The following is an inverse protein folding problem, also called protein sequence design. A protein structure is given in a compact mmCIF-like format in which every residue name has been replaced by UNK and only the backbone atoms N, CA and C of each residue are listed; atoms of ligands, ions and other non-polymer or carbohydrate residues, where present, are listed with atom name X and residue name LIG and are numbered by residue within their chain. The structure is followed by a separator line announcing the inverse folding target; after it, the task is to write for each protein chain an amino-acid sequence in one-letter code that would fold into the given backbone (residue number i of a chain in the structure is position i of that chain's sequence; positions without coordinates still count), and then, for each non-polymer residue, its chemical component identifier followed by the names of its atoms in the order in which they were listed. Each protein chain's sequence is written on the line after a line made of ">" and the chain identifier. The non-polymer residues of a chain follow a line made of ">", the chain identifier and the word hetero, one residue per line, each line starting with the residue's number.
data_IF_414469570856
#
_entry.id   IF_414469570856
#
_cell.length_a   1.000
_cell.length_b   1.000
_cell.length_c   1.000
_cell.angle_alpha   90.00
_cell.angle_beta   90.00
_cell.angle_gamma   90.00
#
_symmetry.space_group_name_H-M   'P 1'
#
loop_
_entity.id
_entity.type
_entity.pdbx_description
1 polymer ?
#
# COMPACT_ATOMS: atom_id res chain seq x y z
N UNK A 1 -16.39 14.40 -32.38
CA UNK A 1 -16.32 14.10 -30.83
C UNK A 1 -16.63 13.49 -30.62
N UNK A 2 -16.09 12.28 -29.85
CA UNK A 2 -16.15 11.18 -29.11
C UNK A 2 -15.31 10.23 -28.56
N UNK A 3 -14.92 10.99 -27.40
CA UNK A 3 -14.77 10.03 -25.63
C UNK A 3 -13.79 9.09 -26.42
N UNK A 4 -12.02 9.01 -25.85
CA UNK A 4 -11.03 8.24 -25.37
C UNK A 4 -11.23 8.48 -23.91
N UNK A 5 -12.01 8.31 -23.01
CA UNK A 5 -12.01 8.12 -21.98
C UNK A 5 -11.67 6.54 -21.46
N UNK A 6 -10.24 5.98 -22.63
CA UNK A 6 -10.05 4.24 -21.72
C UNK A 6 -9.74 4.40 -20.47
N UNK A 7 -10.75 3.51 -19.51
CA UNK A 7 -10.61 3.07 -18.14
C UNK A 7 -9.44 2.09 -18.08
N UNK A 8 -8.76 1.81 -17.32
CA UNK A 8 -7.62 1.02 -17.03
C UNK A 8 -8.25 -0.20 -16.89
N UNK A 9 -8.32 -1.29 -17.35
CA UNK A 9 -8.63 -2.75 -17.75
C UNK A 9 -9.96 -2.99 -18.33
N UNK A 10 -10.14 -2.15 -18.72
CA UNK A 10 -11.47 -2.60 -20.39
C UNK A 10 -10.91 -2.94 -21.89
N UNK A 11 -11.31 -3.68 -22.27
CA UNK A 11 -11.05 -4.54 -23.75
C UNK A 11 -12.63 -4.38 -24.26
N UNK A 12 -12.50 -3.85 -25.60
CA UNK A 12 -13.29 -3.63 -26.40
C UNK A 12 -13.51 -5.17 -26.98
N UNK A 13 -14.59 -5.77 -27.20
CA UNK A 13 -14.50 -6.86 -28.20
C UNK A 13 -15.47 -6.72 -29.70
N UNK A 14 -15.27 -7.11 -30.84
CA UNK A 14 -15.59 -7.30 -32.10
C UNK A 14 -17.38 -7.37 -32.14
N UNK A 15 -17.90 -7.88 -31.41
CA UNK A 15 -19.25 -8.03 -31.24
C UNK A 15 -20.13 -6.69 -30.59
N UNK A 16 -19.45 -5.18 -29.95
CA UNK A 16 -19.95 -4.74 -29.58
C UNK A 16 -20.00 -4.50 -27.96
N UNK A 17 -19.60 -5.62 -27.64
CA UNK A 17 -19.38 -5.52 -25.92
C UNK A 17 -17.97 -5.24 -25.75
N UNK A 18 -17.89 -4.46 -23.88
CA UNK A 18 -16.74 -4.90 -23.59
C UNK A 18 -16.96 -5.41 -22.44
N UNK A 19 -15.24 -5.96 -21.79
CA UNK A 19 -15.01 -6.72 -21.15
C UNK A 19 -14.27 -5.99 -20.02
N UNK A 20 -14.44 -6.11 -18.77
CA UNK A 20 -13.51 -5.72 -17.82
C UNK A 20 -12.40 -7.01 -16.80
N UNK A 21 -11.46 -6.77 -17.33
CA UNK A 21 -10.39 -7.22 -16.42
C UNK A 21 -10.52 -7.68 -15.25
N UNK A 22 -10.91 -6.79 -14.33
CA UNK A 22 -10.69 -6.40 -12.74
C UNK A 22 -11.69 -7.38 -12.45
N UNK A 23 -12.94 -7.34 -13.19
CA UNK A 23 -14.61 -8.14 -12.57
C UNK A 23 -14.65 -9.48 -13.18
N UNK A 24 -14.02 -9.76 -14.08
CA UNK A 24 -14.31 -10.81 -15.23
C UNK A 24 -15.30 -11.07 -16.22
N UNK A 25 -16.02 -9.77 -15.83
CA UNK A 25 -17.66 -9.23 -16.64
C UNK A 25 -17.35 -9.35 -18.26
N UNK A 26 -17.95 -9.67 -18.87
CA UNK A 26 -18.90 -9.26 -21.01
C UNK A 26 -19.96 -8.11 -20.10
N UNK A 27 -19.84 -7.17 -20.96
CA UNK A 27 -20.86 -6.21 -20.53
C UNK A 27 -21.30 -5.38 -22.36
N UNK A 28 -22.87 -4.85 -22.49
CA UNK A 28 -23.07 -3.99 -23.57
C UNK A 28 -22.32 -2.71 -23.78
N UNK A 29 -21.53 -2.35 -24.38
CA UNK A 29 -20.62 -0.94 -24.28
C UNK A 29 -21.21 0.14 -23.62
N UNK A 30 -22.76 0.09 -23.76
CA UNK A 30 -23.96 1.34 -23.41
C UNK A 30 -24.00 0.97 -22.25
N UNK A 31 -23.50 0.38 -21.26
CA UNK A 31 -23.69 -0.05 -19.78
C UNK A 31 -22.44 0.22 -18.65
N UNK A 32 -20.90 0.35 -19.70
CA UNK A 32 -19.58 1.00 -19.21
C UNK A 32 -19.31 1.42 -18.32
N UNK A 33 -20.18 2.82 -18.17
CA UNK A 33 -20.15 3.76 -17.31
C UNK A 33 -20.99 3.19 -16.27
N UNK A 34 -21.91 2.83 -16.03
CA UNK A 34 -22.72 2.11 -14.78
C UNK A 34 -22.07 0.87 -13.93
N UNK A 35 -21.26 -0.11 -14.79
CA UNK A 35 -20.22 -1.10 -14.63
C UNK A 35 -19.04 0.16 -13.81
N UNK A 36 -18.82 0.64 -14.26
CA UNK A 36 -17.19 1.24 -13.62
C UNK A 36 -17.85 1.98 -12.55
N UNK A 37 -18.51 2.38 -12.55
CA UNK A 37 -19.52 3.03 -11.24
C UNK A 37 -20.07 2.31 -9.94
N UNK A 38 -20.09 0.58 -10.21
CA UNK A 38 -20.98 0.61 -9.86
C UNK A 38 -19.91 -0.48 -8.55
N UNK A 39 -20.65 -0.65 -7.53
CA UNK A 39 -19.74 -0.99 -5.65
C UNK A 39 -19.06 -1.89 -6.15
N UNK A 40 -19.83 -3.17 -6.68
CA UNK A 40 -18.83 -4.41 -7.33
C UNK A 40 -17.56 -3.96 -7.84
N UNK A 41 -17.12 -2.96 -8.76
CA UNK A 41 -16.52 -2.73 -9.52
C UNK A 41 -15.47 -2.11 -8.39
N UNK A 42 -15.78 -1.14 -7.91
CA UNK A 42 -15.00 -0.41 -6.84
C UNK A 42 -14.33 -1.64 -5.69
N UNK A 43 -15.10 -2.69 -5.33
CA UNK A 43 -14.33 -3.47 -4.16
C UNK A 43 -13.77 -4.22 -4.63
N UNK A 44 -13.96 -5.30 -5.97
CA UNK A 44 -12.82 -5.51 -6.83
C UNK A 44 -11.41 -4.87 -6.73
N UNK A 45 -11.77 -3.78 -7.12
CA UNK A 45 -10.32 -2.63 -7.86
C UNK A 45 -9.71 -2.77 -6.14
N UNK A 46 -10.13 -2.81 -5.28
CA UNK A 46 -9.41 -1.92 -4.11
C UNK A 46 -8.95 -3.80 -3.74
N UNK A 47 -9.65 -4.55 -4.00
CA UNK A 47 -9.03 -5.82 -3.49
C UNK A 47 -7.84 -6.25 -4.39
N UNK A 48 -7.95 -6.13 -5.92
CA UNK A 48 -6.95 -6.12 -6.76
C UNK A 48 -5.48 -5.43 -6.49
N UNK A 49 -5.81 -4.45 -5.87
CA UNK A 49 -4.75 -3.56 -5.41
C UNK A 49 -4.01 -4.12 -4.52
N UNK A 50 -4.57 -4.38 -3.46
CA UNK A 50 -3.98 -5.21 -2.02
C UNK A 50 -2.99 -6.49 -2.14
N UNK A 51 -4.16 -7.14 -3.52
CA UNK A 51 -3.92 -8.55 -3.64
C UNK A 51 -1.91 -8.50 -4.62
N UNK A 52 -2.54 -7.30 -5.45
CA UNK A 52 -0.62 -7.12 -6.05
C UNK A 52 0.20 -6.42 -5.59
N UNK A 53 0.12 -5.60 -4.09
CA UNK A 53 0.77 -5.49 -3.45
C UNK A 53 1.45 -6.61 -2.50
N UNK A 54 0.89 -8.15 -2.25
CA UNK A 54 1.79 -9.15 -1.82
C UNK A 54 1.61 -10.10 -2.99
N UNK A 55 1.50 -9.85 -4.00
CA UNK A 55 2.29 -10.71 -5.32
C UNK A 55 3.27 -10.45 -5.68
N UNK A 56 3.65 -8.96 -5.92
CA UNK A 56 5.05 -8.25 -6.34
C UNK A 56 5.95 -9.46 -5.39
N UNK A 57 5.98 -9.39 -4.31
CA UNK A 57 6.98 -9.98 -3.48
C UNK A 57 7.41 -11.67 -4.22
N UNK A 58 6.57 -12.18 -4.86
CA UNK A 58 6.25 -13.75 -5.30
C UNK A 58 6.80 -13.90 -6.41
N UNK A 59 6.76 -12.96 -7.63
CA UNK A 59 6.39 -13.24 -9.19
C UNK A 59 8.32 -13.14 -9.47
N UNK A 60 9.04 -13.53 -8.47
CA UNK A 60 10.42 -13.60 -9.19
C UNK A 60 10.74 -14.73 -9.27
N UNK A 61 10.34 -16.01 -9.10
CA UNK A 61 10.31 -17.67 -9.39
C UNK A 61 9.19 -18.23 -10.26
N UNK A 62 9.91 -18.86 -11.19
CA UNK A 62 9.05 -19.29 -12.41
C UNK A 62 8.89 -18.52 -14.01
N UNK A 63 9.77 -18.21 -14.28
CA UNK A 63 9.61 -18.51 -15.95
C UNK A 63 10.71 -19.59 -16.86
N UNK A 64 10.46 -20.62 -16.47
CA UNK A 64 10.93 -22.01 -17.44
C UNK A 64 9.45 -22.64 -17.67
N UNK A 65 9.70 -22.86 -18.62
CA UNK A 65 8.53 -24.19 -19.56
C UNK A 65 7.27 -23.66 -20.11
N UNK A 66 7.37 -23.27 -21.17
CA UNK A 66 6.38 -23.36 -22.00
C UNK A 66 5.26 -25.55 -21.99
N UNK A 67 4.43 -25.11 -22.44
CA UNK A 67 3.61 -26.18 -23.26
C UNK A 67 2.55 -25.85 -22.62
N UNK A 68 1.35 -26.09 -23.74
CA UNK A 68 0.62 -26.19 -24.35
C UNK A 68 -0.61 -27.33 -23.34
N UNK A 69 -1.68 -27.15 -23.19
CA UNK A 69 -2.81 -28.02 -23.01
C UNK A 69 -4.50 -27.46 -22.60
N UNK A 70 -5.00 -27.30 -23.43
CA UNK A 70 -6.69 -27.16 -24.24
C UNK A 70 -7.91 -27.82 -22.74
N UNK A 71 -8.67 -27.53 -22.11
CA UNK A 71 -9.66 -27.51 -21.56
C UNK A 71 -10.81 -26.31 -21.61
N UNK A 72 -11.91 -26.22 -22.58
CA UNK A 72 -13.64 -27.50 -22.50
C UNK A 72 -14.04 -26.68 -20.93
N UNK A 73 -15.55 -26.48 -20.98
CA UNK A 73 -16.47 -25.82 -20.28
C UNK A 73 -17.14 -26.70 -18.87
N UNK A 74 -17.36 -25.99 -18.04
CA UNK A 74 -18.44 -25.89 -17.57
C UNK A 74 -18.80 -25.32 -15.97
N UNK A 75 -19.86 -24.65 -16.66
CA UNK A 75 -21.10 -24.81 -15.16
C UNK A 75 -21.00 -24.56 -13.57
N UNK A 76 -21.47 -22.94 -13.44
CA UNK A 76 -22.88 -23.15 -12.27
C UNK A 76 -21.98 -23.00 -10.98
N UNK A 77 -22.38 -22.15 -10.12
CA UNK A 77 -23.49 -21.80 -9.17
C UNK A 77 -23.05 -21.22 -7.97
N UNK A 78 -24.48 -19.96 -8.21
CA UNK A 78 -24.40 -18.85 -7.10
C UNK A 78 -25.03 -19.53 -5.63
N UNK A 79 -24.97 -19.32 -4.62
CA UNK A 79 -26.16 -18.70 -4.04
C UNK A 79 -26.38 -17.36 -3.30
N UNK A 80 -26.93 -17.15 -2.31
CA UNK A 80 -27.71 -15.93 -2.23
C UNK A 80 -27.93 -15.65 -0.65
N UNK A 81 -27.92 -14.55 -0.07
CA UNK A 81 -29.06 -13.93 0.59
C UNK A 81 -28.98 -14.56 2.18
N UNK A 82 -29.13 -13.38 3.25
CA UNK A 82 -29.51 -13.20 4.26
C UNK A 82 -29.08 -12.92 5.74
N UNK A 83 -29.25 -11.99 6.41
CA UNK A 83 -30.94 -11.35 6.63
C UNK A 83 -29.85 -10.11 7.80
N UNK A 84 -30.85 -9.06 8.26
CA UNK A 84 -30.50 -8.47 9.06
C UNK A 84 -31.41 -9.08 10.61
N UNK A 85 -31.36 -8.40 11.57
CA UNK A 85 -31.86 -8.18 12.70
C UNK A 85 -32.10 -7.55 14.05
N UNK A 86 -32.30 -6.63 14.30
CA UNK A 86 -32.75 -5.36 15.34
C UNK A 86 -33.45 -5.90 16.55
N UNK A 87 -32.87 -5.73 17.43
CA UNK A 87 -33.88 -5.65 18.44
C UNK A 87 -33.35 -5.07 20.12
N UNK A 88 -33.46 -4.27 20.67
CA UNK A 88 -33.40 -3.62 22.27
C UNK A 88 -34.77 -3.77 22.78
N UNK A 89 -35.21 -4.06 24.07
CA UNK A 89 -34.99 -3.04 24.85
C UNK A 89 -34.62 -3.55 26.69
N UNK A 90 -34.55 -2.51 27.34
CA UNK A 90 -34.31 -2.29 28.55
C UNK A 90 -34.49 -2.98 30.28
N UNK A 91 -34.63 -2.09 31.04
CA UNK A 91 -34.57 -2.36 32.43
C UNK A 91 -33.59 -2.37 32.98
N UNK A 92 -32.88 -2.00 34.02
CA UNK A 92 -33.27 -1.00 34.94
C UNK A 92 -32.58 -1.15 36.25
N UNK A 93 -32.37 -0.25 37.40
CA UNK A 93 -31.62 0.65 38.41
C UNK A 93 -31.83 -0.52 39.20
N UNK A 94 -30.38 -1.05 40.23
CA UNK A 94 -30.64 -0.20 41.60
C UNK A 94 -29.05 -0.24 42.36
N UNK A 95 -29.11 0.54 43.41
CA UNK A 95 -28.44 0.78 44.10
C UNK A 95 -28.47 0.27 45.47
N UNK A 96 -27.27 0.02 45.93
CA UNK A 96 -26.96 -0.06 47.31
C UNK A 96 -25.36 -0.19 48.04
N UNK A 97 -25.34 0.80 48.45
CA UNK A 97 -23.77 0.35 49.05
C UNK A 97 -24.35 -0.60 50.68
N UNK A 98 -23.20 -1.18 50.78
CA UNK A 98 -23.18 -1.82 52.03
C UNK A 98 -21.61 -1.58 52.15
N UNK A 99 -20.91 -0.70 52.88
CA UNK A 99 -19.80 -1.62 53.74
C UNK A 99 -20.82 -2.22 55.03
N UNK A 100 -19.69 -3.40 55.28
CA UNK A 100 -19.75 -4.08 56.77
C UNK A 100 -18.41 -4.75 56.72
N UNK A 101 -17.97 -4.80 57.76
CA UNK A 101 -16.71 -5.43 58.42
C UNK A 101 -16.46 -6.84 58.26
N UNK A 102 -14.83 -6.97 58.49
CA UNK A 102 -14.84 -8.51 58.20
C UNK A 102 -15.93 -9.31 59.40
N UNK A 103 -16.11 -10.51 59.45
CA UNK A 103 -16.37 -11.19 60.00
C UNK A 103 -14.97 -12.35 60.78
N UNK A 104 -15.47 -12.30 62.02
CA UNK A 104 -14.27 -13.34 62.69
C UNK A 104 -13.94 -14.62 62.61
N UNK A 105 -12.71 -15.09 62.56
CA UNK A 105 -12.39 -16.67 62.66
C UNK A 105 -13.33 -17.75 62.47
N UNK A 106 -13.67 -18.58 61.79
CA UNK A 106 -14.32 -19.98 62.19
C UNK A 106 -13.44 -21.06 62.18
N UNK A 107 -13.65 -21.86 62.93
CA UNK A 107 -12.68 -22.82 63.19
C UNK A 107 -12.96 -23.91 61.95
N UNK A 108 -11.54 -24.67 61.56
CA UNK A 108 -11.42 -25.96 60.87
C UNK A 108 -12.28 -27.19 61.34
N UNK A 109 -13.63 -27.59 61.39
CA UNK A 109 -14.31 -28.57 61.26
C UNK A 109 -14.07 -29.43 60.39
N UNK A 110 -13.51 -30.68 60.79
CA UNK A 110 -13.67 -31.98 60.02
C UNK A 110 -15.18 -32.52 60.02
N UNK A 111 -15.75 -32.63 58.95
CA UNK A 111 -16.53 -33.73 58.45
C UNK A 111 -17.81 -33.85 58.90
N UNK A 112 -18.63 -32.75 59.06
CA UNK A 112 -20.00 -33.42 59.53
C UNK A 112 -21.12 -32.52 58.52
N UNK A 113 -21.02 -33.03 57.08
CA UNK A 113 -22.13 -32.20 56.48
C UNK A 113 -23.53 -32.45 57.02
N UNK A 114 -24.35 -31.76 57.11
CA UNK A 114 -26.26 -32.62 57.58
C UNK A 114 -26.55 -33.23 56.30
N UNK A 115 -27.01 -34.16 56.79
CA UNK A 115 -27.78 -35.07 55.62
C UNK A 115 -29.37 -34.12 55.83
N UNK A 116 -29.36 -33.86 54.16
CA UNK A 116 -30.43 -33.43 53.95
C UNK A 116 -30.49 -31.61 53.14
N UNK A 117 -28.94 -31.48 53.37
CA UNK A 117 -28.59 -30.08 52.18
C UNK A 117 -28.21 -30.37 51.32
N UNK A 118 -28.76 -30.11 50.11
CA UNK A 118 -28.00 -30.03 48.44
C UNK A 118 -26.64 -29.65 48.39
N UNK A 119 -25.79 -30.75 47.95
CA UNK A 119 -24.75 -30.57 47.49
C UNK A 119 -23.86 -29.46 46.27
N UNK A 120 -23.11 -28.43 47.46
CA UNK A 120 -22.49 -26.94 46.74
C UNK A 120 -23.62 -25.61 47.82
N UNK A 121 -24.51 -26.71 48.92
CA UNK A 121 -25.43 -25.26 49.28
C UNK A 121 -23.87 -24.62 50.50
N UNK A 122 -22.86 -25.64 51.24
CA UNK A 122 -21.94 -24.78 51.25
C UNK A 122 -21.09 -24.76 50.78
N UNK A 123 -19.79 -23.58 51.18
CA UNK A 123 -18.56 -23.90 50.60
C UNK A 123 -17.39 -24.80 50.67
N UNK A 124 -17.80 -25.88 49.34
CA UNK A 124 -17.43 -27.56 49.46
C UNK A 124 -16.04 -26.91 48.51
N UNK A 125 -14.68 -26.72 49.67
CA UNK A 125 -13.41 -26.72 49.43
C UNK A 125 -12.88 -26.79 47.89
N UNK A 126 -13.28 -28.39 48.18
CA UNK A 126 -12.96 -29.27 47.01
C UNK A 126 -13.47 -28.54 45.81
N UNK A 127 -14.49 -28.21 45.59
CA UNK A 127 -15.03 -27.15 44.36
C UNK A 127 -14.63 -25.54 44.77
N UNK A 128 -14.45 -25.09 45.25
CA UNK A 128 -14.01 -23.93 45.29
C UNK A 128 -12.24 -23.86 45.31
N UNK A 129 -11.76 -24.42 45.59
CA UNK A 129 -10.23 -24.94 44.71
C UNK A 129 -10.44 -25.48 43.65
N UNK A 130 -11.26 -25.78 42.71
CA UNK A 130 -11.01 -26.70 41.23
C UNK A 130 -11.63 -24.85 40.66
N UNK A 131 -12.74 -24.13 41.51
CA UNK A 131 -12.65 -23.31 40.44
C UNK A 131 -11.49 -22.22 40.46
N UNK A 132 -10.98 -21.92 41.78
CA UNK A 132 -9.82 -20.97 41.58
C UNK A 132 -9.05 -21.55 40.65
N UNK A 133 -8.65 -23.01 40.65
CA UNK A 133 -7.62 -23.28 39.76
C UNK A 133 -7.52 -23.03 38.17
N UNK A 134 -9.31 -23.38 37.56
CA UNK A 134 -9.82 -22.73 36.70
C UNK A 134 -9.47 -21.13 36.23
N UNK A 135 -9.88 -20.56 37.17
CA UNK A 135 -9.88 -19.21 36.92
C UNK A 135 -8.37 -18.52 36.90
N UNK A 136 -7.45 -19.17 37.87
CA UNK A 136 -6.63 -19.01 37.50
C UNK A 136 -5.30 -19.41 35.90
N UNK A 137 -6.18 -20.73 35.50
CA UNK A 137 -5.31 -21.29 34.18
C UNK A 137 -5.98 -20.18 33.23
N UNK A 138 -7.47 -20.08 33.78
CA UNK A 138 -8.27 -19.06 32.43
C UNK A 138 -6.88 -17.50 32.08
N UNK A 139 -6.99 -16.78 33.50
CA UNK A 139 -5.99 -15.55 33.66
C UNK A 139 -4.58 -15.89 33.22
N UNK A 140 -3.95 -17.02 33.06
CA UNK A 140 -2.44 -17.45 32.65
C UNK A 140 -3.12 -17.19 30.76
N UNK A 141 -4.00 -18.30 30.41
CA UNK A 141 -4.03 -18.63 28.85
C UNK A 141 -4.46 -16.70 28.50
N UNK A 142 -5.36 -16.39 28.98
CA UNK A 142 -5.23 -14.78 28.47
C UNK A 142 -4.44 -13.89 28.43
N UNK A 143 -3.66 -13.82 29.48
CA UNK A 143 -2.27 -13.42 29.60
C UNK A 143 -1.46 -13.70 28.29
N UNK A 144 -1.39 -15.48 28.02
CA UNK A 144 -0.46 -15.76 26.99
C UNK A 144 -1.35 -15.27 25.55
N UNK A 145 -2.71 -15.13 25.58
CA UNK A 145 -3.38 -14.59 23.94
C UNK A 145 -2.93 -13.03 24.01
N UNK A 146 -3.14 -12.29 25.08
CA UNK A 146 -2.84 -10.91 24.92
C UNK A 146 -1.32 -10.17 24.85
N UNK A 147 0.03 -11.13 25.38
CA UNK A 147 0.87 -11.44 24.91
C UNK A 147 0.97 -11.56 23.13
N UNK A 148 0.29 -12.84 22.63
CA UNK A 148 0.40 -12.98 21.28
C UNK A 148 -0.11 -11.76 20.24
N UNK A 149 -1.18 -11.25 20.87
CA UNK A 149 -2.16 -10.19 19.91
C UNK A 149 -0.87 -8.93 19.95
N UNK A 150 -0.36 -8.88 20.66
CA UNK A 150 0.49 -7.69 21.09
C UNK A 150 1.89 -8.26 20.11
N UNK A 151 2.36 -9.02 20.12
CA UNK A 151 3.09 -9.78 19.97
C UNK A 151 2.90 -9.79 17.34
N UNK A 152 2.03 -9.76 17.15
CA UNK A 152 1.30 -10.14 16.03
C UNK A 152 1.25 -8.32 15.50
N UNK A 153 0.86 -7.56 16.43
CA UNK A 153 0.49 -6.28 16.82
C UNK A 153 1.87 -5.36 16.14
N UNK A 154 2.93 -6.05 16.69
CA UNK A 154 4.21 -5.53 16.86
C UNK A 154 4.90 -5.94 15.36
N UNK A 155 4.63 -7.30 14.68
CA UNK A 155 5.25 -7.78 13.69
C UNK A 155 4.77 -6.98 12.72
N UNK A 156 3.38 -6.90 13.07
CA UNK A 156 2.68 -5.57 11.83
C UNK A 156 2.92 -4.40 11.68
N UNK A 157 3.12 -3.76 12.34
CA UNK A 157 4.32 -2.02 12.80
C UNK A 157 5.28 -2.35 12.01
N UNK A 158 6.50 -3.68 12.50
CA UNK A 158 7.92 -3.34 11.74
C UNK A 158 7.64 -3.76 10.45
N UNK A 159 7.07 -4.32 10.10
CA UNK A 159 6.58 -5.06 8.91
C UNK A 159 6.17 -3.74 7.58
N UNK A 160 5.33 -2.89 7.96
CA UNK A 160 5.06 -1.47 8.06
C UNK A 160 5.86 -0.33 7.70
N UNK A 161 7.20 -0.19 8.89
CA UNK A 161 7.97 0.75 8.55
C UNK A 161 9.11 -0.29 7.81
N UNK A 162 9.51 -1.36 7.46
CA UNK A 162 10.11 -2.54 6.86
C UNK A 162 9.79 -1.49 5.20
N UNK A 163 8.54 -1.60 4.87
CA UNK A 163 8.32 -1.38 3.36
C UNK A 163 8.25 -0.39 3.21
N UNK A 164 7.49 0.81 4.39
CA UNK A 164 8.18 2.10 4.45
C UNK A 164 9.60 2.54 4.04
N UNK A 165 10.76 2.12 5.13
CA UNK A 165 12.02 1.84 4.86
C UNK A 165 12.21 1.78 2.94
N UNK A 166 11.71 0.48 2.71
CA UNK A 166 12.20 0.07 1.59
C UNK A 166 11.68 1.15 0.40
N UNK A 167 10.46 1.75 0.85
CA UNK A 167 9.77 2.41 -0.71
C UNK A 167 10.75 3.64 -0.61
N UNK A 168 11.29 4.29 0.32
CA UNK A 168 12.55 5.68 0.42
C UNK A 168 13.36 5.31 0.04
N UNK A 169 14.31 4.18 0.02
CA UNK A 169 15.28 3.59 -0.46
C UNK A 169 15.29 3.20 -1.71
N UNK A 170 14.36 3.03 -2.78
CA UNK A 170 14.08 3.13 -3.52
C UNK A 170 13.89 4.25 -4.52
N UNK A 171 13.39 5.39 -4.02
CA UNK A 171 13.16 6.52 -4.23
C UNK A 171 14.31 7.30 -4.32
N UNK A 172 15.29 7.41 -3.26
CA UNK A 172 16.10 8.08 -3.26
C UNK A 172 17.39 7.29 -4.37
N UNK A 173 17.38 5.79 -4.61
CA UNK A 173 17.98 5.52 -5.24
C UNK A 173 17.65 6.09 -6.62
N UNK A 174 16.70 5.84 -7.11
CA UNK A 174 16.33 6.79 -8.55
C UNK A 174 16.64 8.15 -8.77
N UNK A 175 16.37 8.77 -7.51
CA UNK A 175 16.97 10.10 -7.07
C UNK A 175 18.45 10.37 -7.45
N UNK A 176 18.89 9.79 -6.71
CA UNK A 176 20.74 9.62 -6.92
C UNK A 176 21.16 9.45 -8.90
N UNK A 177 20.39 7.99 -8.99
CA UNK A 177 20.83 8.33 -11.11
C UNK A 177 20.77 9.06 -11.85
N UNK A 178 18.90 9.80 -11.19
CA UNK A 178 18.91 11.20 -11.32
C UNK A 178 20.04 12.38 -11.32
N UNK A 179 20.54 12.62 -10.49
CA UNK A 179 21.47 13.72 -10.33
C UNK A 179 22.89 12.92 -10.95
N UNK A 180 23.69 12.05 -10.85
CA UNK A 180 24.82 11.58 -11.69
C UNK A 180 24.11 11.65 -13.17
N UNK A 181 23.17 11.51 -13.74
CA UNK A 181 22.97 11.76 -15.21
C UNK A 181 22.72 13.41 -15.24
N UNK A 182 22.47 14.23 -14.04
CA UNK A 182 22.28 15.60 -14.50
C UNK A 182 23.82 15.73 -14.37
N UNK A 183 24.79 15.71 -13.08
CA UNK A 183 26.22 15.70 -13.30
C UNK A 183 26.73 15.69 -14.31
N UNK A 184 26.60 14.64 -15.20
CA UNK A 184 27.31 14.59 -16.55
C UNK A 184 27.14 15.22 -17.32
N UNK A 185 25.41 15.65 -17.73
CA UNK A 185 25.28 16.78 -18.86
C UNK A 185 25.76 17.86 -18.30
N UNK A 186 25.87 18.47 -16.67
CA UNK A 186 26.79 19.31 -16.23
C UNK A 186 28.46 19.51 -16.63
N UNK A 187 28.97 18.49 -16.37
CA UNK A 187 30.68 18.13 -16.92
C UNK A 187 30.37 18.11 -18.22
N UNK A 188 29.51 17.75 -19.02
CA UNK A 188 29.79 18.45 -20.86
C UNK A 188 29.53 19.60 -21.18
N UNK A 189 28.87 20.28 -20.58
CA UNK A 189 28.51 21.55 -20.80
C UNK A 189 30.22 22.62 -19.87
N UNK A 190 30.31 22.42 -18.78
CA UNK A 190 31.59 22.68 -18.26
C UNK A 190 33.29 22.64 -19.47
N UNK A 191 33.23 21.38 -19.82
CA UNK A 191 34.37 21.30 -20.86
C UNK A 191 34.10 21.85 -21.80
N UNK A 192 32.49 22.16 -22.65
CA UNK A 192 32.59 23.13 -23.82
C UNK A 192 32.71 24.15 -23.43
N UNK A 193 32.39 25.07 -22.26
CA UNK A 193 32.74 26.01 -21.75
C UNK A 193 33.70 26.52 -21.56
N UNK A 194 34.49 25.32 -21.48
CA UNK A 194 36.33 25.81 -21.00
C UNK A 194 36.80 25.75 -22.39
N UNK A 195 36.11 24.96 -23.46
CA UNK A 195 36.98 24.84 -24.80
C UNK A 195 36.67 26.54 -25.49
N UNK A 196 35.65 27.03 -25.29
CA UNK A 196 35.21 28.13 -25.73
C UNK A 196 36.17 29.23 -25.15
N UNK A 197 36.27 29.07 -23.96
CA UNK A 197 37.24 30.33 -23.30
C UNK A 197 38.55 29.64 -23.69
N UNK A 198 39.19 29.46 -24.14
CA UNK A 198 40.40 28.66 -24.60
C UNK A 198 40.33 29.12 -25.70
N UNK A 199 40.00 29.20 -26.71
CA UNK A 199 39.48 30.07 -27.94
C UNK A 199 39.83 31.25 -27.96
N UNK A 200 38.67 31.64 -27.04
CA UNK A 200 38.48 33.28 -27.05
C UNK A 200 40.37 33.69 -26.44
N UNK A 201 40.56 32.83 -25.69
CA UNK A 201 41.94 33.68 -24.98
C UNK A 201 42.51 33.28 -26.62
N UNK A 202 43.12 32.25 -27.36
CA UNK A 202 43.80 32.64 -28.48
C UNK A 202 43.29 33.45 -29.28
N UNK A 203 42.61 33.94 -29.30
CA UNK A 203 41.80 34.38 -30.59
C UNK A 203 42.47 35.98 -30.00
N UNK A 204 41.93 36.80 -28.82
CA UNK A 204 42.25 37.36 -28.29
C UNK A 204 44.04 37.85 -28.34
N UNK A 205 44.68 37.04 -27.93
CA UNK A 205 46.43 37.01 -27.97
C UNK A 205 46.78 37.09 -29.30
N UNK A 206 46.27 35.74 -30.44
CA UNK A 206 46.62 36.19 -31.91
C UNK A 206 46.23 37.70 -32.40
N UNK A 207 45.08 38.55 -31.81
CA UNK A 207 44.68 39.55 -32.38
C UNK A 207 45.90 40.77 -32.29
N UNK A 208 46.75 40.57 -30.91
CA UNK A 208 47.70 41.56 -30.42
C UNK A 208 49.29 41.35 -31.33
N UNK A 209 49.30 40.25 -31.92
CA UNK A 209 50.70 39.91 -32.45
C UNK A 209 50.43 40.67 -34.09
N UNK A 210 48.90 41.32 -34.30
CA UNK A 210 49.80 41.45 -36.17
C UNK A 210 49.82 43.02 -35.71
N UNK A 211 50.69 43.45 -36.44
CA UNK A 211 51.47 45.13 -36.59
C UNK A 211 51.23 45.29 -37.95
N UNK A 212 50.66 44.96 -38.93
CA UNK A 212 50.55 45.10 -40.30
C UNK A 212 49.00 44.80 -40.60
N UNK A 213 48.19 45.12 -39.93
CA UNK A 213 46.49 45.30 -40.38
C UNK A 213 46.05 47.16 -40.68
N UNK A 214 45.75 47.25 -41.44
CA UNK A 214 45.46 48.74 -41.78
C UNK A 214 44.16 48.59 -41.20
N UNK A 215 44.13 50.12 -40.14
CA UNK A 215 42.33 50.08 -39.58
C UNK A 215 41.49 50.69 -40.59
N UNK A 216 40.75 49.60 -41.64
CA UNK A 216 39.72 49.70 -42.25
C UNK A 216 38.31 49.68 -40.99
N UNK A 217 37.77 50.72 -40.74
CA UNK A 217 36.51 51.16 -40.82
C UNK A 217 35.40 49.88 -39.98
N UNK A 218 34.94 50.44 -39.21
CA UNK A 218 33.97 50.08 -38.11
C UNK A 218 32.84 49.76 -38.49
N UNK A 219 32.73 48.96 -39.90
CA UNK A 219 31.72 48.45 -39.94
C UNK A 219 30.65 47.36 -39.00
N UNK A 220 30.24 47.79 -38.10
CA UNK A 220 29.14 47.27 -37.71
C UNK A 220 28.40 45.68 -38.72
N UNK A 221 29.26 44.75 -38.73
CA UNK A 221 28.99 43.53 -39.12
C UNK A 221 28.26 43.13 -38.00
N UNK A 222 26.82 43.05 -38.39
CA UNK A 222 24.95 42.81 -37.95
C UNK A 222 25.50 41.55 -38.32
N UNK A 223 26.25 41.01 -37.32
CA UNK A 223 25.82 39.21 -37.08
C UNK A 223 24.72 39.38 -36.08
N UNK A 224 23.74 38.83 -37.23
CA UNK A 224 22.34 38.87 -37.53
C UNK A 224 22.23 37.47 -36.10
N UNK A 225 22.35 38.02 -35.26
CA UNK A 225 21.72 36.31 -33.82
C UNK A 225 20.01 36.04 -34.02
N UNK A 226 19.50 36.49 -34.87
CA UNK A 226 18.39 36.04 -35.25
C UNK A 226 18.33 35.32 -36.54
N UNK A 227 19.40 35.06 -37.00
CA UNK A 227 19.96 34.43 -38.53
C UNK A 227 20.23 32.85 -37.91
N UNK A 228 20.31 32.39 -36.82
CA UNK A 228 20.56 31.46 -36.00
C UNK A 228 19.58 30.40 -35.16
N UNK A 229 18.23 31.09 -35.32
CA UNK A 229 17.03 30.77 -35.09
C UNK A 229 16.88 29.11 -35.81
N UNK A 230 17.58 28.00 -34.76
CA UNK A 230 17.51 26.86 -34.92
C UNK A 230 15.91 26.13 -35.33
N UNK A 231 15.22 26.71 -34.74
CA UNK A 231 13.78 26.47 -34.63
C UNK A 231 12.60 26.74 -35.93
N UNK A 232 13.80 27.11 -37.42
CA UNK A 232 12.90 27.54 -38.43
C UNK A 232 13.32 26.86 -39.57
N UNK A 233 14.01 25.32 -39.07
CA UNK A 233 14.49 24.16 -39.91
C UNK A 233 13.78 23.50 -39.67
N UNK A 234 12.63 23.04 -39.15
CA UNK A 234 11.22 22.07 -39.33
C UNK A 234 9.86 22.51 -39.76
N UNK A 235 9.99 23.93 -40.35
CA UNK A 235 8.24 23.96 -40.68
C UNK A 235 8.67 23.92 -42.67
#
# INVERSE_FOLDING_TARGET
>A
MGSHLRSKGIKDLKNGNSYCNICSLQFKTKVLTAHLNSRKHREALAQSKEDSHTSIAAKRKLLDDNRSITIEDTSTSCPNKKSRTDQNPSNGESAYNSKTEQPPSHLHGEGKLIEGLPRGFFDDDGMNNRVRETVEKTKQINSELERFYKEVEEIEDQKDDEQTTMFEHSTAANDIDLIDEQIERWKTINELEKRKESVIELASTKSEHNPNFDPVDDTESDFNFDSIDWRTKNL
#
